data_IF_841535694918
#
_entry.id   IF_841535694918
#
_cell.length_a   1.000
_cell.length_b   1.000
_cell.length_c   1.000
_cell.angle_alpha   90.00
_cell.angle_beta   90.00
_cell.angle_gamma   90.00
#
_symmetry.space_group_name_H-M   'P 1'
#
loop_
_entity.id
_entity.type
_entity.pdbx_description
1 polymer ?
#
# COMPACT_ATOMS: atom_id res chain seq x y z
N UNK A 1 24.07 36.89 -39.58
CA UNK A 1 25.17 37.67 -38.53
C UNK A 1 25.09 36.94 -37.03
N UNK A 2 26.18 36.25 -36.65
CA UNK A 2 26.82 35.73 -35.83
C UNK A 2 25.74 35.48 -34.48
N UNK A 3 25.73 34.30 -33.90
CA UNK A 3 26.83 33.45 -33.40
C UNK A 3 27.43 34.07 -32.16
N UNK A 4 27.01 33.01 -30.87
CA UNK A 4 27.58 32.46 -30.07
C UNK A 4 26.95 31.47 -29.26
N UNK A 5 27.37 30.66 -28.41
CA UNK A 5 28.69 30.07 -28.18
C UNK A 5 29.37 30.08 -27.10
N UNK A 6 29.52 28.82 -26.35
CA UNK A 6 29.71 28.51 -24.41
C UNK A 6 28.83 28.09 -23.67
N UNK A 7 29.07 26.42 -23.79
CA UNK A 7 29.66 25.78 -23.65
C UNK A 7 30.40 25.12 -21.95
N UNK A 8 30.23 24.34 -21.75
CA UNK A 8 30.56 22.98 -20.65
C UNK A 8 31.23 23.43 -18.75
N UNK A 9 30.57 22.67 -18.15
CA UNK A 9 31.10 22.32 -17.13
C UNK A 9 31.72 22.49 -15.64
N UNK A 10 31.18 22.00 -15.00
CA UNK A 10 31.38 21.52 -13.77
C UNK A 10 30.70 20.37 -12.51
N UNK A 11 31.40 19.25 -12.46
CA UNK A 11 31.43 18.33 -11.43
C UNK A 11 30.36 17.91 -10.39
N UNK A 12 29.81 16.95 -10.11
CA UNK A 12 30.56 15.81 -8.49
C UNK A 12 29.78 14.59 -9.19
N UNK A 13 30.41 13.38 -9.48
CA UNK A 13 30.25 12.18 -10.00
C UNK A 13 30.77 11.95 -8.32
N UNK A 14 30.39 11.32 -7.49
CA UNK A 14 31.10 9.93 -6.10
C UNK A 14 30.26 8.64 -6.40
N UNK A 15 30.90 8.23 -7.04
CA UNK A 15 30.58 6.45 -7.30
C UNK A 15 31.27 5.73 -6.09
N UNK A 16 30.89 4.69 -5.44
CA UNK A 16 31.17 3.58 -4.80
C UNK A 16 31.02 2.27 -5.52
N UNK A 17 32.04 1.41 -5.95
CA UNK A 17 31.64 -0.12 -6.45
C UNK A 17 32.29 -0.99 -5.03
N UNK A 18 31.74 -2.08 -5.47
CA UNK A 18 31.63 -3.14 -4.63
C UNK A 18 33.33 -4.04 -4.70
N UNK A 19 33.48 -4.53 -3.79
CA UNK A 19 34.71 -5.55 -3.73
C UNK A 19 36.00 -5.43 -3.58
N UNK A 20 36.78 -6.40 -3.13
CA UNK A 20 36.71 -7.39 -2.03
C UNK A 20 38.29 -7.53 -1.11
N UNK A 21 37.57 -8.63 0.35
CA UNK A 21 38.53 -9.79 0.71
C UNK A 21 40.42 -9.40 0.61
N UNK A 22 40.82 -9.24 1.86
CA UNK A 22 41.97 -10.68 2.10
C UNK A 22 42.41 -10.21 3.59
N UNK A 23 42.81 -11.35 4.46
CA UNK A 23 43.96 -11.98 5.37
C UNK A 23 44.89 -11.26 5.75
N UNK A 24 44.93 -11.61 7.07
CA UNK A 24 46.13 -11.77 8.08
C UNK A 24 45.80 -12.03 9.63
N UNK A 25 46.30 -12.73 10.53
CA UNK A 25 47.38 -14.07 10.60
C UNK A 25 47.79 -13.96 11.80
N UNK A 26 47.74 -15.17 12.35
CA UNK A 26 48.41 -14.79 14.26
C UNK A 26 48.10 -14.62 15.25
N UNK A 27 48.11 -15.26 16.81
CA UNK A 27 49.23 -16.39 16.99
C UNK A 27 48.23 -16.91 18.32
N UNK A 28 47.99 -17.46 18.52
CA UNK A 28 48.45 -18.51 19.49
C UNK A 28 48.77 -18.30 21.18
N UNK A 29 47.73 -18.72 21.91
CA UNK A 29 48.47 -18.83 22.93
C UNK A 29 47.26 -20.30 23.63
N UNK A 30 48.18 -21.79 24.20
CA UNK A 30 47.20 -22.77 24.92
C UNK A 30 48.09 -22.72 26.09
N UNK A 31 46.63 -22.92 26.67
CA UNK A 31 46.86 -23.01 28.24
C UNK A 31 45.96 -24.34 28.76
N UNK A 32 46.66 -25.31 28.80
CA UNK A 32 45.99 -26.57 29.28
C UNK A 32 45.85 -26.21 30.61
N UNK A 33 44.90 -26.90 31.29
CA UNK A 33 44.72 -27.28 33.07
C UNK A 33 43.46 -28.67 33.49
N UNK A 34 44.04 -29.61 33.12
CA UNK A 34 43.94 -30.74 34.48
C UNK A 34 42.17 -30.91 34.30
N UNK A 35 41.96 -31.88 33.82
CA UNK A 35 40.46 -33.06 34.32
C UNK A 35 41.03 -33.72 35.73
N UNK A 36 40.67 -33.35 36.41
CA UNK A 36 40.83 -33.81 37.67
C UNK A 36 39.25 -35.02 38.58
N UNK A 37 39.10 -36.34 37.67
CA UNK A 37 38.06 -36.85 38.29
C UNK A 37 37.27 -36.99 39.82
N UNK A 38 35.85 -37.00 40.02
CA UNK A 38 35.53 -37.01 41.77
C UNK A 38 35.14 -38.32 41.56
N UNK A 39 34.96 -39.06 42.72
CA UNK A 39 34.02 -39.92 42.90
C UNK A 39 32.53 -40.05 43.03
N UNK A 40 32.10 -41.35 42.60
CA UNK A 40 31.06 -41.58 41.92
C UNK A 40 30.30 -41.96 43.46
N UNK A 41 29.17 -40.86 43.81
CA UNK A 41 28.29 -41.24 44.96
C UNK A 41 27.19 -41.95 44.67
N UNK A 42 26.77 -42.54 45.69
CA UNK A 42 25.51 -44.08 45.74
C UNK A 42 24.51 -43.03 44.73
N UNK A 43 23.95 -43.95 43.95
CA UNK A 43 22.45 -43.97 43.76
C UNK A 43 21.43 -44.04 44.77
N UNK A 44 20.68 -43.25 44.85
CA UNK A 44 19.45 -43.02 45.65
C UNK A 44 18.40 -43.46 44.77
N UNK A 45 17.52 -43.63 45.25
CA UNK A 45 16.18 -44.45 44.17
C UNK A 45 14.83 -43.32 44.09
N UNK A 46 15.16 -42.85 42.65
CA UNK A 46 13.89 -41.90 42.54
C UNK A 46 12.73 -42.63 42.99
N UNK A 47 11.81 -42.17 43.53
CA UNK A 47 10.28 -42.28 43.49
C UNK A 47 9.38 -41.06 42.64
N UNK A 48 8.95 -41.52 41.62
CA UNK A 48 8.01 -41.14 41.01
C UNK A 48 6.47 -40.75 41.66
N UNK A 49 6.80 -40.00 42.32
CA UNK A 49 5.09 -39.50 42.96
C UNK A 49 5.64 -37.74 42.59
N UNK A 50 5.39 -37.46 41.36
CA UNK A 50 5.28 -35.86 40.63
C UNK A 50 3.69 -35.40 41.24
N UNK A 51 3.64 -34.00 41.76
CA UNK A 51 2.32 -33.66 42.28
C UNK A 51 1.57 -33.65 40.99
N UNK A 52 0.32 -34.35 40.61
CA UNK A 52 -0.84 -34.54 39.87
C UNK A 52 -1.08 -33.32 39.36
N UNK A 53 -0.91 -31.96 39.75
CA UNK A 53 -1.72 -31.10 39.50
C UNK A 53 -0.74 -29.72 38.45
N UNK A 54 0.33 -30.79 38.09
CA UNK A 54 1.75 -29.74 37.12
C UNK A 54 1.56 -30.27 35.84
N UNK A 55 0.46 -31.04 35.61
CA UNK A 55 0.46 -31.90 34.39
C UNK A 55 -1.08 -31.45 33.19
N UNK A 56 -1.54 -30.52 33.56
CA UNK A 56 -2.56 -30.02 32.97
C UNK A 56 -2.36 -28.27 32.60
N UNK A 57 -1.88 -28.08 31.60
CA UNK A 57 -1.88 -26.38 30.85
C UNK A 57 -0.93 -26.32 30.02
N UNK A 58 -1.56 -26.75 28.38
CA UNK A 58 -0.25 -26.70 27.16
C UNK A 58 0.65 -25.19 27.18
N UNK A 59 2.08 -24.95 27.44
CA UNK A 59 2.24 -23.77 27.55
C UNK A 59 2.18 -23.00 25.73
N UNK A 60 1.15 -22.46 25.53
CA UNK A 60 0.77 -22.23 24.66
C UNK A 60 0.01 -20.45 25.12
N UNK A 61 0.71 -19.63 25.00
CA UNK A 61 -0.05 -18.51 25.83
C UNK A 61 -1.24 -18.08 25.43
N UNK A 62 -1.98 -18.76 26.37
CA UNK A 62 -3.53 -18.86 26.01
C UNK A 62 -3.76 -17.02 25.99
N UNK A 63 -4.55 -16.61 24.65
CA UNK A 63 -5.17 -15.45 24.70
C UNK A 63 -6.53 -15.02 26.16
N UNK A 64 -6.97 -14.05 26.62
CA UNK A 64 -7.72 -14.20 27.96
C UNK A 64 -8.97 -14.36 26.79
N UNK A 65 -9.81 -14.92 26.90
CA UNK A 65 -11.76 -14.88 26.42
C UNK A 65 -11.72 -13.53 25.93
N UNK A 66 -11.23 -12.08 26.34
CA UNK A 66 -11.87 -10.43 26.45
C UNK A 66 -10.70 -10.24 24.84
N UNK A 67 -9.43 -10.60 24.91
CA UNK A 67 -8.34 -10.14 23.94
C UNK A 67 -9.08 -11.34 22.74
N UNK A 68 -9.37 -12.34 22.57
CA UNK A 68 -9.76 -13.62 21.58
C UNK A 68 -10.99 -12.75 21.21
N UNK A 69 -12.37 -12.41 22.17
CA UNK A 69 -13.02 -11.73 21.12
C UNK A 69 -12.74 -10.70 20.74
N UNK A 70 -11.98 -9.80 20.87
CA UNK A 70 -11.39 -8.25 20.40
C UNK A 70 -11.10 -9.08 18.63
N UNK A 71 -10.08 -9.79 18.99
CA UNK A 71 -9.63 -9.96 17.54
C UNK A 71 -10.47 -10.40 16.47
N UNK A 72 -11.53 -11.75 17.34
CA UNK A 72 -12.10 -11.96 16.35
C UNK A 72 -13.02 -10.94 15.68
N UNK A 73 -13.55 -10.49 16.47
CA UNK A 73 -14.69 -9.35 16.05
C UNK A 73 -13.73 -7.79 14.97
N UNK A 74 -12.27 -8.08 14.95
CA UNK A 74 -11.85 -7.61 13.98
C UNK A 74 -11.82 -8.42 12.56
N UNK A 75 -10.87 -9.64 13.05
CA UNK A 75 -10.71 -10.59 12.10
C UNK A 75 -12.48 -10.75 11.28
N UNK A 76 -13.47 -11.14 11.71
CA UNK A 76 -14.47 -11.08 11.12
C UNK A 76 -15.10 -10.17 10.44
N UNK A 77 -14.81 -8.48 10.80
CA UNK A 77 -15.02 -7.51 10.20
C UNK A 77 -14.84 -7.39 8.44
N UNK A 78 -12.84 -8.17 9.08
CA UNK A 78 -11.93 -7.95 7.40
C UNK A 78 -12.47 -9.36 6.90
N UNK A 79 -13.01 -10.15 7.39
CA UNK A 79 -13.36 -11.24 6.27
C UNK A 79 -14.78 -10.31 5.69
N UNK A 80 -15.58 -9.91 6.07
CA UNK A 80 -16.83 -9.39 5.73
C UNK A 80 -16.42 -8.01 4.54
N UNK A 81 -15.45 -7.39 4.93
CA UNK A 81 -14.60 -6.71 3.54
C UNK A 81 -14.39 -6.93 2.73
N UNK A 82 -13.31 -7.85 2.77
CA UNK A 82 -12.88 -8.93 1.64
C UNK A 82 -14.07 -9.34 0.89
N UNK A 83 -15.28 -10.14 1.55
CA UNK A 83 -16.70 -10.42 0.88
C UNK A 83 -17.45 -9.51 -0.22
N UNK A 84 -17.20 -8.32 0.53
CA UNK A 84 -18.06 -6.84 -0.51
C UNK A 84 -16.80 -6.11 -1.56
N UNK A 85 -15.53 -6.52 -0.93
CA UNK A 85 -14.43 -6.40 -2.27
C UNK A 85 -14.70 -7.24 -3.56
N UNK A 86 -15.06 -8.62 -3.20
CA UNK A 86 -15.69 -9.58 -4.36
C UNK A 86 -16.84 -8.33 -5.35
N UNK A 87 -16.56 -8.43 -6.45
CA UNK A 87 -17.39 -7.95 -7.52
C UNK A 87 -18.92 -8.91 -7.68
N UNK A 88 -19.81 -8.36 -7.91
CA UNK A 88 -20.89 -9.34 -7.99
C UNK A 88 -21.01 -9.63 -9.86
N UNK A 89 -20.58 -8.54 -10.91
CA UNK A 89 -20.20 -8.48 -12.06
C UNK A 89 -19.16 -8.85 -11.92
N UNK A 90 -18.23 -9.86 -13.26
CA UNK A 90 -16.95 -8.95 -13.51
C UNK A 90 -16.25 -7.87 -14.11
N UNK A 91 -17.61 -7.50 -14.93
CA UNK A 91 -17.63 -5.95 -15.48
C UNK A 91 -17.29 -4.82 -14.86
N UNK A 92 -17.71 -5.36 -13.68
CA UNK A 92 -17.31 -4.21 -12.10
C UNK A 92 -16.03 -3.98 -11.79
N UNK A 93 -15.08 -4.58 -11.97
CA UNK A 93 -13.19 -4.92 -11.80
C UNK A 93 -12.90 -3.80 -12.48
N UNK A 94 -11.87 -3.06 -11.77
CA UNK A 94 -11.41 -1.78 -12.48
C UNK A 94 -12.45 -1.00 -12.93
N UNK A 95 -13.55 -0.95 -12.67
CA UNK A 95 -14.33 0.59 -12.97
C UNK A 95 -13.70 1.39 -11.51
N UNK A 96 -14.04 3.00 -11.35
CA UNK A 96 -13.59 3.54 -10.59
C UNK A 96 -14.55 3.83 -9.33
N UNK A 97 -15.51 2.95 -9.50
CA UNK A 97 -17.12 3.02 -8.48
C UNK A 97 -16.44 2.20 -7.55
N UNK A 98 -15.97 0.90 -8.19
CA UNK A 98 -15.31 -0.20 -7.54
C UNK A 98 -13.70 0.04 -6.87
N UNK A 99 -13.23 1.01 -7.53
CA UNK A 99 -11.71 0.90 -7.11
C UNK A 99 -12.09 2.37 -5.69
N UNK A 100 -13.04 3.31 -5.66
CA UNK A 100 -13.35 4.16 -4.89
C UNK A 100 -14.12 3.80 -3.48
N UNK A 101 -14.54 2.46 -3.74
CA UNK A 101 -15.47 1.50 -2.85
C UNK A 101 -14.23 0.52 -2.02
N UNK A 102 -12.97 -0.31 -2.80
CA UNK A 102 -12.21 -0.65 -2.29
C UNK A 102 -11.04 0.42 -1.51
N UNK A 103 -10.80 1.56 -1.46
CA UNK A 103 -9.92 2.18 -0.90
C UNK A 103 -11.12 2.84 0.68
N UNK A 104 -12.52 2.96 0.57
CA UNK A 104 -13.25 3.11 1.39
C UNK A 104 -13.23 2.09 2.51
N UNK A 105 -12.83 1.17 2.01
CA UNK A 105 -12.79 -0.03 2.97
C UNK A 105 -11.37 -0.62 3.45
N UNK A 106 -10.36 0.05 2.54
CA UNK A 106 -9.13 0.09 3.35
C UNK A 106 -9.03 0.97 4.42
N UNK A 107 -9.45 2.25 4.39
CA UNK A 107 -9.50 3.41 5.04
C UNK A 107 -10.26 3.23 6.09
N UNK A 108 -11.35 2.32 6.37
CA UNK A 108 -12.43 1.71 7.63
C UNK A 108 -11.02 1.33 8.11
N UNK A 109 -10.32 -0.06 7.61
CA UNK A 109 -9.95 -0.92 7.93
C UNK A 109 -8.16 -0.71 8.85
N UNK A 110 -8.08 0.55 8.04
CA UNK A 110 -6.56 1.31 9.34
C UNK A 110 -7.36 2.24 10.01
N UNK A 111 -8.52 2.44 10.02
CA UNK A 111 -9.09 3.31 11.10
C UNK A 111 -9.61 2.50 12.41
N UNK A 112 -9.84 0.97 11.96
CA UNK A 112 -10.26 -0.28 13.00
C UNK A 112 -8.99 -0.03 13.77
N UNK A 113 -7.83 -0.19 13.57
CA UNK A 113 -6.33 -0.02 14.32
C UNK A 113 -6.35 0.87 15.67
N UNK A 114 -6.76 1.82 15.36
CA UNK A 114 -6.79 2.61 16.34
C UNK A 114 -7.97 2.58 17.43
N UNK A 115 -9.21 2.09 17.23
CA UNK A 115 -10.22 1.46 17.87
C UNK A 115 -9.62 0.15 18.76
N UNK A 116 -9.12 -0.92 17.96
CA UNK A 116 -7.92 -1.55 18.64
C UNK A 116 -7.12 -1.38 19.45
N UNK A 117 -6.36 -0.56 19.28
CA UNK A 117 -5.33 0.38 20.50
C UNK A 117 -6.03 0.16 21.73
N UNK A 118 -6.72 1.33 21.35
CA UNK A 118 -7.42 2.13 22.41
C UNK A 118 -8.20 1.41 23.41
N UNK A 119 -8.74 -0.21 22.58
CA UNK A 119 -9.60 -1.17 23.24
C UNK A 119 -9.02 -1.95 23.70
N UNK A 120 -7.43 -1.96 23.41
CA UNK A 120 -6.36 -2.73 24.29
C UNK A 120 -5.90 -1.97 25.26
N UNK A 121 -5.53 -0.50 25.67
CA UNK A 121 -5.31 -0.15 26.55
C UNK A 121 -3.75 -0.36 26.45
N UNK A 122 -3.33 -0.09 25.12
CA UNK A 122 -1.71 -0.66 25.14
C UNK A 122 -0.95 0.78 25.25
N UNK A 123 -0.22 1.17 26.17
CA UNK A 123 0.28 2.21 26.03
C UNK A 123 1.79 1.97 25.18
N UNK A 124 1.92 3.09 24.20
CA UNK A 124 3.26 3.21 23.24
C UNK A 124 4.26 2.70 23.78
N UNK A 125 4.85 2.64 24.88
CA UNK A 125 5.78 2.35 25.60
C UNK A 125 5.39 0.80 25.67
N UNK A 126 4.84 0.13 25.44
CA UNK A 126 4.64 -1.47 25.95
C UNK A 126 5.04 -1.95 24.48
N UNK A 127 5.16 -0.89 23.47
CA UNK A 127 5.40 -1.65 21.51
C UNK A 127 6.80 -1.73 21.98
N UNK A 128 7.65 -2.66 21.36
CA UNK A 128 9.03 -3.17 21.10
C UNK A 128 9.37 -2.62 20.34
N UNK A 129 10.38 -1.49 20.30
CA UNK A 129 11.09 -0.30 19.31
C UNK A 129 11.11 -1.30 18.12
N UNK A 130 11.50 -2.51 17.69
CA UNK A 130 11.39 -2.82 16.28
C UNK A 130 10.33 -3.15 15.52
N UNK A 131 9.04 -2.50 16.07
CA UNK A 131 7.86 -2.03 15.61
C UNK A 131 7.35 -1.36 15.58
N UNK A 132 7.37 0.07 16.65
CA UNK A 132 7.64 1.04 16.54
C UNK A 132 8.11 1.67 14.54
N UNK A 133 9.48 1.60 14.54
CA UNK A 133 10.28 1.19 13.38
C UNK A 133 9.49 0.71 12.31
N UNK A 134 9.07 -0.36 12.39
CA UNK A 134 8.37 -1.49 11.43
C UNK A 134 6.87 -0.13 10.87
N UNK A 135 6.38 -0.01 11.73
CA UNK A 135 4.89 0.51 11.70
C UNK A 135 5.91 2.13 11.20
N UNK A 136 6.38 2.88 11.36
CA UNK A 136 6.76 4.00 10.84
C UNK A 136 7.80 3.70 9.11
N UNK A 137 8.59 3.26 9.21
CA UNK A 137 9.00 2.86 7.60
C UNK A 137 7.51 2.47 6.68
N UNK A 138 7.06 1.14 7.34
CA UNK A 138 5.57 1.10 6.50
C UNK A 138 5.07 1.95 6.15
N UNK A 139 5.04 3.06 7.35
CA UNK A 139 3.61 4.52 7.21
C UNK A 139 4.82 5.27 6.05
N UNK A 140 5.76 5.31 6.14
CA UNK A 140 6.22 6.48 4.71
C UNK A 140 5.90 5.43 3.70
N UNK A 141 6.30 4.02 3.51
CA UNK A 141 5.98 3.67 2.25
C UNK A 141 4.58 3.97 1.69
N UNK A 142 3.63 3.44 2.47
CA UNK A 142 2.41 4.10 2.17
C UNK A 142 2.19 5.14 1.81
N UNK A 143 2.68 6.66 2.14
CA UNK A 143 2.56 7.65 2.29
C UNK A 143 3.14 8.22 0.52
N UNK A 144 4.14 6.82 0.49
CA UNK A 144 5.05 7.47 -1.23
C UNK A 144 3.76 6.41 -1.95
N UNK A 145 3.48 5.64 -1.67
CA UNK A 145 2.09 4.83 -2.57
C UNK A 145 0.87 5.36 -3.20
N UNK A 146 0.73 6.66 -1.83
CA UNK A 146 -0.17 7.43 -2.40
C UNK A 146 0.05 8.65 -3.04
N UNK A 147 1.28 9.01 -3.11
CA UNK A 147 1.84 10.53 -3.75
C UNK A 147 2.11 10.00 -5.36
N UNK A 148 2.26 8.43 -5.44
CA UNK A 148 2.11 7.62 -6.73
C UNK A 148 0.90 7.94 -7.50
N UNK A 149 0.11 7.43 -6.97
CA UNK A 149 -1.61 7.58 -6.97
C UNK A 149 -2.11 8.86 -7.08
N UNK A 150 -2.32 9.62 -6.62
CA UNK A 150 -2.56 11.04 -6.41
C UNK A 150 -1.89 11.74 -7.83
N UNK A 151 -0.68 11.55 -8.28
CA UNK A 151 0.39 11.73 -9.18
C UNK A 151 -0.21 11.45 -10.37
N UNK A 152 -0.68 9.95 -10.32
CA UNK A 152 -1.46 9.19 -11.51
C UNK A 152 -2.40 9.82 -11.81
N UNK A 153 -3.63 9.95 -10.84
CA UNK A 153 -5.42 10.76 -11.09
C UNK A 153 -4.80 11.69 -11.48
N UNK A 154 -4.23 12.86 -11.21
CA UNK A 154 -3.57 14.05 -11.67
C UNK A 154 -3.49 14.11 -12.79
N UNK A 155 -2.41 13.18 -13.81
CA UNK A 155 -2.01 12.69 -14.85
C UNK A 155 -3.13 12.57 -15.75
N UNK A 156 -4.06 11.69 -15.22
CA UNK A 156 -5.48 11.14 -15.89
C UNK A 156 -6.33 12.54 -16.06
N UNK A 157 -6.16 13.17 -14.95
CA UNK A 157 -7.45 14.43 -15.14
C UNK A 157 -6.78 15.59 -15.90
N UNK A 158 -5.26 15.58 -16.16
CA UNK A 158 -4.45 16.07 -17.61
C UNK A 158 -5.33 15.99 -18.52
N UNK A 159 -5.61 15.11 -18.78
CA UNK A 159 -5.78 13.96 -20.11
C UNK A 159 -7.35 14.59 -20.22
N UNK A 160 -8.19 14.39 -19.29
CA UNK A 160 -9.75 15.35 -19.12
C UNK A 160 -9.79 16.63 -19.67
N UNK A 161 -8.42 17.55 -19.28
CA UNK A 161 -8.81 18.91 -20.24
C UNK A 161 -8.28 18.61 -21.42
N UNK A 162 -7.85 18.01 -22.22
CA UNK A 162 -7.37 17.64 -23.91
C UNK A 162 -8.56 17.26 -24.22
N UNK A 163 -9.46 16.57 -23.56
CA UNK A 163 -10.83 16.12 -23.97
C UNK A 163 -11.90 17.08 -24.07
N UNK A 164 -11.81 17.61 -23.13
CA UNK A 164 -13.06 19.46 -23.24
C UNK A 164 -12.17 19.99 -24.00
N UNK A 165 -11.09 20.38 -24.84
CA UNK A 165 -10.87 21.48 -25.82
C UNK A 165 -11.07 20.72 -26.76
N UNK A 166 -10.95 18.72 -27.08
CA UNK A 166 -11.48 18.92 -28.41
C UNK A 166 -13.26 18.82 -28.31
N UNK A 167 -13.72 18.39 -27.65
CA UNK A 167 -15.42 18.73 -27.55
C UNK A 167 -15.94 19.91 -27.60
N UNK A 168 -14.70 21.24 -27.03
CA UNK A 168 -15.13 22.74 -27.53
C UNK A 168 -15.20 23.22 -29.11
N UNK A 169 -13.97 22.53 -29.64
CA UNK A 169 -13.64 22.86 -30.71
C UNK A 169 -14.50 21.98 -32.13
N UNK A 170 -15.18 21.00 -31.48
CA UNK A 170 -16.02 20.25 -32.27
C UNK A 170 -17.54 20.65 -32.22
N UNK A 171 -17.60 21.44 -31.32
CA UNK A 171 -19.06 22.25 -30.97
C UNK A 171 -19.30 23.48 -32.24
N UNK A 172 -18.03 24.07 -32.71
CA UNK A 172 -17.85 24.80 -33.70
C UNK A 172 -18.51 24.69 -35.07
N UNK A 173 -18.10 23.63 -35.73
CA UNK A 173 -18.22 22.39 -36.73
C UNK A 173 -17.55 23.07 -37.71
N UNK A 174 -16.65 24.29 -37.76
CA UNK A 174 -15.97 24.60 -38.68
C UNK A 174 -14.70 23.87 -39.20
N UNK A 175 -14.39 23.73 -40.32
CA UNK A 175 -12.68 22.93 -40.87
C UNK A 175 -11.83 23.57 -40.02
N UNK A 176 -11.36 24.45 -39.69
CA UNK A 176 -9.97 24.83 -38.38
C UNK A 176 -10.25 24.00 -36.92
N UNK A 177 -11.46 24.06 -36.77
CA UNK A 177 -11.66 23.43 -36.11
C UNK A 177 -11.63 22.32 -35.57
N UNK A 178 -11.99 21.77 -36.58
CA UNK A 178 -11.79 19.89 -36.72
C UNK A 178 -10.30 19.61 -36.73
N UNK A 179 -9.69 20.17 -37.59
CA UNK A 179 -8.08 20.22 -37.24
C UNK A 179 -7.69 20.11 -36.06
N UNK A 180 -8.37 21.74 -34.99
CA UNK A 180 -7.63 21.49 -33.56
C UNK A 180 -8.62 20.68 -33.05
N UNK A 181 -9.54 20.22 -33.33
CA UNK A 181 -9.93 19.13 -32.48
C UNK A 181 -9.21 17.53 -32.28
N UNK A 182 -9.17 17.16 -33.78
CA UNK A 182 -8.20 15.99 -33.76
C UNK A 182 -6.93 16.11 -33.31
N UNK A 183 -6.22 17.22 -33.41
CA UNK A 183 -5.13 17.55 -32.77
C UNK A 183 -4.75 17.35 -31.06
N UNK A 184 -6.07 17.56 -30.26
CA UNK A 184 -6.41 17.44 -29.03
C UNK A 184 -6.94 16.05 -29.00
N UNK A 185 -7.47 15.66 -29.68
CA UNK A 185 -7.84 14.07 -29.18
C UNK A 185 -6.66 13.21 -29.92
N UNK A 186 -5.35 13.47 -30.57
CA UNK A 186 -4.15 12.96 -30.54
C UNK A 186 -3.30 13.22 -29.17
N UNK A 187 -3.22 14.35 -29.22
CA UNK A 187 -2.42 14.04 -27.84
C UNK A 187 -3.15 13.81 -26.67
N UNK A 188 -4.61 13.67 -26.63
CA UNK A 188 -5.15 12.69 -25.12
C UNK A 188 -4.80 11.75 -25.50
N UNK A 189 -4.69 10.63 -26.81
CA UNK A 189 -4.42 9.34 -26.68
C UNK A 189 -3.05 9.05 -26.33
N UNK A 190 -2.12 10.02 -27.09
CA UNK A 190 -0.26 9.86 -26.51
C UNK A 190 -0.41 10.32 -25.22
N UNK A 191 -1.08 11.36 -24.09
CA UNK A 191 -0.67 11.60 -23.15
C UNK A 191 -1.21 10.36 -22.15
N UNK A 192 -2.78 10.05 -22.46
CA UNK A 192 -2.91 8.49 -21.82
C UNK A 192 -2.06 7.66 -21.87
N UNK A 193 -1.43 7.47 -23.02
CA UNK A 193 -0.23 5.93 -23.77
C UNK A 193 1.42 6.49 -22.79
N UNK A 194 1.51 7.73 -22.54
CA UNK A 194 2.77 8.13 -21.44
C UNK A 194 2.72 7.14 -19.98
N UNK A 195 3.94 6.60 -20.18
CA UNK A 195 3.84 5.89 -18.43
C UNK A 195 4.40 7.14 -17.74
N UNK A 196 3.64 6.84 -16.21
CA UNK A 196 4.10 7.56 -15.35
C UNK A 196 5.15 6.98 -14.18
N UNK A 197 6.62 7.83 -14.26
CA UNK A 197 7.47 6.71 -13.62
C UNK A 197 7.35 6.94 -12.49
N UNK A 198 6.74 7.54 -11.55
CA UNK A 198 6.22 7.70 -10.27
C UNK A 198 5.60 6.38 -9.54
N UNK A 199 4.75 5.25 -10.73
CA UNK A 199 4.40 4.49 -10.83
C UNK A 199 5.58 2.98 -10.86
N UNK A 200 6.98 3.56 -11.29
CA UNK A 200 7.80 2.12 -10.88
C UNK A 200 8.24 2.16 -9.44
N UNK A 201 8.70 2.96 -8.95
CA UNK A 201 9.21 3.19 -8.02
C UNK A 201 7.39 2.44 -6.77
N UNK A 202 6.42 2.41 -6.96
CA UNK A 202 5.60 2.42 -6.26
C UNK A 202 5.25 0.74 -6.29
N UNK A 203 5.99 0.44 -7.35
CA UNK A 203 6.21 -1.37 -7.11
C UNK A 203 6.93 -1.53 -6.52
N UNK A 204 8.56 -1.08 -7.06
CA UNK A 204 9.32 -1.79 -5.42
C UNK A 204 9.23 -1.55 -3.92
N UNK A 205 8.73 -0.77 -3.90
CA UNK A 205 7.70 -0.17 -2.36
C UNK A 205 6.55 -1.73 -2.21
N UNK A 206 5.92 -1.79 -3.18
CA UNK A 206 5.02 -2.58 -2.32
C UNK A 206 5.69 -4.32 -2.25
N UNK A 207 6.68 -4.56 -3.70
CA UNK A 207 7.56 -5.48 -3.27
C UNK A 207 8.36 -6.16 -1.60
N UNK A 208 9.01 -4.79 -1.31
CA UNK A 208 9.42 -4.57 0.00
C UNK A 208 7.90 -4.69 1.07
N UNK A 209 7.07 -4.07 0.97
CA UNK A 209 5.73 -4.14 1.83
C UNK A 209 5.89 -6.06 2.07
N UNK A 210 6.01 -6.49 1.00
CA UNK A 210 5.47 -7.83 0.75
C UNK A 210 6.42 -9.03 1.39
N UNK A 211 7.63 -8.42 0.99
CA UNK A 211 8.68 -9.22 1.85
C UNK A 211 8.98 -9.12 3.39
N UNK A 212 8.24 -7.89 3.75
CA UNK A 212 7.99 -7.50 5.09
C UNK A 212 6.78 -8.29 5.65
N UNK A 213 5.63 -8.80 5.12
CA UNK A 213 4.55 -9.56 5.48
C UNK A 213 4.71 -11.01 6.12
N UNK A 214 5.49 -11.00 6.57
CA UNK A 214 5.70 -11.97 8.14
C UNK A 214 4.74 -11.44 9.35
N UNK A 215 4.12 -12.36 10.24
CA UNK A 215 3.25 -12.10 11.32
C UNK A 215 4.20 -11.74 12.21
N UNK A 216 4.90 -11.02 12.84
CA UNK A 216 6.23 -11.13 13.75
C UNK A 216 6.54 -11.37 15.11
N UNK A 217 6.84 -12.21 15.52
CA UNK A 217 6.94 -12.85 16.62
C UNK A 217 7.17 -11.93 17.84
N UNK A 218 6.10 -11.27 18.11
CA UNK A 218 6.10 -10.81 19.40
C UNK A 218 6.09 -11.32 20.78
N UNK A 219 7.39 -11.45 20.99
CA UNK A 219 7.52 -11.99 22.71
C UNK A 219 6.96 -11.25 23.97
N UNK A 220 5.83 -12.21 24.30
CA UNK A 220 5.41 -11.98 25.96
C UNK A 220 4.39 -10.88 26.31
N UNK A 221 3.78 -10.20 25.31
CA UNK A 221 2.22 -9.77 25.32
C UNK A 221 0.86 -10.18 24.74
N UNK A 222 0.25 -10.64 25.32
CA UNK A 222 -0.95 -11.36 25.04
C UNK A 222 -1.64 -9.94 24.52
N UNK A 223 -1.67 -8.90 24.30
CA UNK A 223 -2.15 -7.70 23.87
C UNK A 223 -1.19 -7.39 22.52
N UNK A 224 -0.38 -7.29 22.81
CA UNK A 224 0.55 -7.39 21.47
C UNK A 224 0.40 -8.41 20.24
N UNK A 225 0.14 -9.34 20.89
CA UNK A 225 -0.04 -10.32 19.69
C UNK A 225 -1.40 -10.12 19.57
N UNK A 226 -2.62 -9.38 19.83
CA UNK A 226 -3.49 -9.15 19.26
C UNK A 226 -3.97 -8.44 18.34
N UNK A 227 -2.77 -6.94 18.88
CA UNK A 227 -2.61 -5.93 17.65
C UNK A 227 -1.74 -6.64 16.59
N UNK A 228 -1.14 -7.18 16.99
CA UNK A 228 0.11 -7.63 15.53
C UNK A 228 -0.86 -8.49 14.62
N UNK A 229 -1.60 -9.80 14.87
CA UNK A 229 -2.57 -10.53 14.28
C UNK A 229 -3.34 -9.10 13.35
N UNK A 230 -4.16 -8.26 13.96
CA UNK A 230 -4.77 -7.36 13.22
C UNK A 230 -4.07 -6.51 12.53
N UNK A 231 -2.88 -6.00 12.71
CA UNK A 231 -1.58 -5.18 11.56
C UNK A 231 -1.59 -6.30 10.72
N UNK A 232 -1.24 -7.63 10.83
CA UNK A 232 -1.15 -8.22 9.53
C UNK A 232 -2.33 -8.32 8.77
N UNK A 233 -3.47 -8.38 8.91
CA UNK A 233 -4.84 -8.48 8.46
C UNK A 233 -4.88 -6.83 7.05
N UNK A 234 -4.51 -5.95 7.79
CA UNK A 234 -4.53 -4.24 7.31
C UNK A 234 -3.67 -4.62 6.27
N UNK A 235 -2.08 -4.93 6.60
CA UNK A 235 -1.12 -5.12 5.60
C UNK A 235 -1.79 -6.33 4.92
N UNK A 236 -2.04 -6.77 4.74
CA UNK A 236 -2.85 -8.12 3.52
C UNK A 236 -3.72 -7.21 2.95
N UNK A 237 -4.54 -6.48 2.98
CA UNK A 237 -5.69 -5.90 2.42
C UNK A 237 -4.71 -4.27 2.04
N UNK A 238 -3.91 -3.99 2.38
CA UNK A 238 -3.68 -2.82 2.08
C UNK A 238 -2.31 -3.28 0.98
N UNK A 239 -1.34 -4.28 0.72
CA UNK A 239 -0.76 -5.02 -0.47
C UNK A 239 -1.97 -5.36 -1.50
N UNK A 240 -3.29 -5.60 -1.04
CA UNK A 240 -4.07 -6.49 -2.10
C UNK A 240 -4.29 -5.15 -3.05
N UNK A 241 -5.20 -4.46 -1.79
CA UNK A 241 -5.76 -2.87 -3.11
C UNK A 241 -4.78 -2.15 -3.54
N UNK A 242 -3.10 -1.85 -3.13
CA UNK A 242 -2.66 -1.19 -3.77
C UNK A 242 -1.59 -1.53 -4.61
N UNK A 243 -1.55 -3.14 -4.81
CA UNK A 243 -1.08 -3.65 -5.84
C UNK A 243 -2.24 -3.86 -7.18
N UNK A 244 -3.47 -4.18 -7.07
CA UNK A 244 -4.19 -3.96 -8.20
C UNK A 244 -4.20 -2.53 -8.71
N UNK A 245 -4.34 -1.68 -7.70
CA UNK A 245 -4.53 -0.07 -8.27
C UNK A 245 -2.98 0.29 -9.20
N UNK A 246 -2.04 -0.41 -8.05
CA UNK A 246 -0.69 0.52 -9.16
C UNK A 246 -0.43 -0.63 -10.71
N UNK A 247 -0.90 -2.15 -10.54
CA UNK A 247 -0.94 -2.30 -11.99
C UNK A 247 -2.11 -2.22 -13.30
N UNK A 248 -3.11 -1.49 -12.61
CA UNK A 248 -3.95 -1.21 -13.25
C UNK A 248 -3.50 0.07 -13.77
N UNK A 249 -3.02 1.13 -13.15
CA UNK A 249 -2.52 2.39 -13.41
C UNK A 249 -1.32 2.21 -14.32
N UNK A 250 -0.20 1.17 -13.84
CA UNK A 250 0.84 1.39 -14.81
C UNK A 250 0.30 0.02 -16.21
N UNK A 251 -0.55 -0.13 -16.32
CA UNK A 251 -1.19 -1.26 -17.48
C UNK A 251 -0.28 -2.63 -17.92
N UNK A 252 0.00 -3.14 -16.19
CA UNK A 252 0.83 -4.66 -16.32
C UNK A 252 0.46 -5.09 -15.47
N UNK A 253 0.36 -6.30 -15.74
CA UNK A 253 -0.20 -7.76 -15.09
C UNK A 253 1.30 -8.02 -14.45
N UNK A 254 2.41 -7.77 -15.10
CA UNK A 254 3.56 -8.34 -14.18
C UNK A 254 3.68 -7.86 -13.01
N UNK A 255 3.11 -7.33 -12.35
CA UNK A 255 2.78 -6.67 -11.01
C UNK A 255 1.97 -6.62 -10.17
N UNK A 256 1.23 -7.53 -10.58
CA UNK A 256 -0.42 -8.24 -9.65
C UNK A 256 0.20 -9.56 -8.94
N UNK A 257 0.25 -9.19 -7.61
CA UNK A 257 0.83 -10.43 -6.77
C UNK A 257 -0.39 -11.55 -6.40
N UNK A 258 0.25 -12.78 -6.10
CA UNK A 258 -0.85 -13.26 -5.19
C UNK A 258 0.19 -13.69 -4.40
N UNK A 259 -0.71 -13.40 -3.20
CA UNK A 259 -0.12 -13.38 -1.99
C UNK A 259 -0.35 -14.84 -1.29
N UNK A 260 -0.02 -15.09 -0.78
CA UNK A 260 0.03 -16.59 0.70
C UNK A 260 -0.07 -16.07 1.74
N UNK A 261 -1.08 -16.60 2.45
CA UNK A 261 -1.78 -16.00 3.99
C UNK A 261 -1.73 -17.17 5.00
N UNK A 262 -1.85 -16.92 6.15
CA UNK A 262 -2.17 -17.57 7.70
C UNK A 262 -3.32 -18.56 7.09
N UNK A 263 -3.78 -19.49 6.86
CA UNK A 263 -4.97 -20.10 7.31
C UNK A 263 -5.35 -20.05 8.80
N UNK A 264 -4.49 -20.06 9.84
CA UNK A 264 -5.30 -20.03 10.91
C UNK A 264 -6.43 -18.57 11.29
N UNK A 265 -6.00 -17.12 10.37
CA UNK A 265 -7.04 -16.29 10.08
C UNK A 265 -8.21 -16.66 9.97
N UNK A 266 -9.46 -15.73 10.44
CA UNK A 266 -10.91 -15.91 10.10
C UNK A 266 -11.34 -15.47 9.00
N UNK A 267 -10.42 -14.51 8.35
CA UNK A 267 -10.61 -13.91 6.71
C UNK A 267 -10.13 -14.65 5.88
N UNK A 268 -9.02 -15.51 6.29
CA UNK A 268 -8.24 -16.08 4.99
C UNK A 268 -9.10 -16.77 3.43
N UNK A 269 -10.25 -17.09 3.66
CA UNK A 269 -11.34 -18.08 3.01
C UNK A 269 -11.80 -17.10 2.06
N UNK A 270 -11.93 -15.95 2.66
CA UNK A 270 -12.84 -14.62 2.05
C UNK A 270 -11.90 -13.83 1.22
N UNK A 271 -10.49 -13.74 1.82
CA UNK A 271 -9.46 -13.10 0.75
C UNK A 271 -8.69 -13.50 -0.28
N UNK A 272 -8.63 -15.37 0.26
CA UNK A 272 -8.40 -16.23 -1.14
C UNK A 272 -9.42 -15.81 -2.12
N UNK A 273 -10.77 -16.27 -2.19
CA UNK A 273 -11.77 -16.29 -3.07
C UNK A 273 -11.91 -14.83 -3.83
N UNK A 274 -11.41 -13.60 -3.09
CA UNK A 274 -11.16 -12.25 -3.48
C UNK A 274 -10.17 -11.99 -4.83
N UNK A 275 -9.00 -11.95 -4.04
CA UNK A 275 -7.40 -12.49 -5.13
C UNK A 275 -8.00 -13.82 -5.77
N UNK A 276 -8.60 -14.60 -6.01
CA UNK A 276 -8.77 -15.61 -7.33
C UNK A 276 -9.26 -14.90 -8.37
N UNK A 277 -10.82 -14.02 -7.72
CA UNK A 277 -11.91 -13.68 -8.58
C UNK A 277 -11.43 -12.30 -9.25
N UNK A 278 -11.20 -11.34 -8.30
CA UNK A 278 -10.34 -10.24 -8.80
C UNK A 278 -8.79 -10.46 -9.53
N UNK A 279 -8.12 -11.25 -9.20
CA UNK A 279 -6.73 -11.18 -9.67
C UNK A 279 -6.74 -12.20 -11.26
N UNK A 280 -7.77 -12.96 -11.19
CA UNK A 280 -8.69 -13.48 -12.48
C UNK A 280 -8.75 -12.80 -13.24
N UNK A 281 -9.86 -12.05 -12.84
CA UNK A 281 -9.98 -10.93 -14.31
C UNK A 281 -9.10 -10.35 -14.44
N UNK A 282 -8.68 -9.42 -13.80
CA UNK A 282 -7.41 -8.55 -14.33
C UNK A 282 -6.47 -9.01 -14.98
N UNK A 283 -6.04 -10.21 -14.53
CA UNK A 283 -5.37 -10.99 -15.70
C UNK A 283 -6.26 -11.74 -16.77
N UNK A 284 -6.92 -11.62 -17.10
CA UNK A 284 -7.99 -11.52 -18.26
C UNK A 284 -8.26 -10.47 -19.33
N UNK A 285 -8.13 -9.46 -18.79
CA UNK A 285 -8.25 -8.06 -19.20
C UNK A 285 -6.79 -7.67 -19.95
N UNK A 286 -5.79 -8.24 -19.42
CA UNK A 286 -4.53 -7.71 -19.61
C UNK A 286 -4.34 -8.76 -20.82
N UNK A 287 -4.62 -9.49 -21.31
CA UNK A 287 -4.44 -10.66 -22.14
C UNK A 287 -5.84 -10.34 -23.42
N UNK A 288 -6.50 -9.50 -23.08
CA UNK A 288 -6.89 -8.43 -24.56
C UNK A 288 -6.18 -7.69 -25.31
N UNK A 289 -5.69 -7.14 -24.95
CA UNK A 289 -4.36 -6.54 -26.13
C UNK A 289 -5.41 -4.94 -25.60
N UNK A 290 -6.23 -4.51 -24.71
CA UNK A 290 -6.67 -3.30 -24.97
C UNK A 290 -5.20 -2.33 -23.92
N UNK A 291 -5.92 -0.95 -24.49
CA UNK A 291 -4.83 0.24 -24.50
C UNK A 291 -4.72 0.55 -22.64
N UNK A 292 -6.33 0.10 -22.12
CA UNK A 292 -6.10 0.12 -20.81
C UNK A 292 -6.83 -0.87 -20.46
N UNK A 293 -6.59 -0.61 -18.73
CA UNK A 293 -7.71 -1.48 -17.80
C UNK A 293 -8.37 -1.17 -17.25
N UNK A 294 -8.58 0.05 -17.46
CA UNK A 294 -9.74 1.11 -16.42
C UNK A 294 -11.20 1.56 -17.60
N UNK A 295 -11.65 1.00 -16.99
CA UNK A 295 -13.06 0.95 -17.55
C UNK A 295 -13.72 1.58 -18.48
N UNK A 296 -13.69 2.92 -17.39
CA UNK A 296 -14.48 4.47 -17.60
C UNK A 296 -13.69 4.70 -18.70
N UNK A 297 -11.72 5.04 -18.30
CA UNK A 297 -11.15 5.39 -19.55
C UNK A 297 -11.12 4.32 -20.97
N UNK A 298 -11.27 3.18 -21.03
CA UNK A 298 -11.09 2.50 -21.87
C UNK A 298 -12.83 2.88 -22.62
N UNK A 299 -14.16 3.46 -21.99
CA UNK A 299 -15.49 3.72 -22.83
C UNK A 299 -14.60 4.92 -23.44
N UNK A 300 -13.96 5.68 -22.75
CA UNK A 300 -13.58 7.41 -23.58
C UNK A 300 -12.65 6.85 -24.95
N UNK A 301 -11.73 6.05 -24.74
CA UNK A 301 -10.60 5.60 -26.22
C UNK A 301 -11.54 4.75 -27.12
N UNK A 302 -12.77 4.04 -26.49
CA UNK A 302 -13.47 3.82 -28.01
C UNK A 302 -14.05 4.74 -28.39
N UNK A 303 -14.76 5.62 -27.91
CA UNK A 303 -15.47 6.78 -28.24
C UNK A 303 -14.76 7.87 -29.06
N UNK A 304 -13.15 7.50 -28.61
CA UNK A 304 -12.22 8.25 -29.19
C UNK A 304 -12.28 7.90 -30.69
N UNK A 305 -11.71 6.47 -30.76
CA UNK A 305 -11.44 5.57 -32.06
C UNK A 305 -12.86 6.09 -33.16
N UNK A 306 -14.02 5.74 -32.60
CA UNK A 306 -15.19 5.89 -33.29
C UNK A 306 -15.47 7.49 -34.19
N UNK A 307 -15.16 8.84 -33.13
CA UNK A 307 -15.25 9.83 -34.06
C UNK A 307 -14.39 10.46 -34.63
N UNK A 308 -12.90 9.89 -34.40
CA UNK A 308 -12.04 10.02 -35.07
C UNK A 308 -11.58 10.14 -36.93
N UNK A 309 -12.69 8.73 -37.50
CA UNK A 309 -12.79 8.81 -39.03
C UNK A 309 -13.70 10.05 -39.54
N UNK A 310 -15.05 9.99 -38.63
CA UNK A 310 -15.86 10.87 -38.94
C UNK A 310 -15.69 12.03 -38.70
N UNK A 311 -14.37 12.83 -38.03
CA UNK A 311 -13.69 14.15 -38.21
C UNK A 311 -12.74 14.09 -39.61
N UNK A 312 -12.39 12.75 -39.68
CA UNK A 312 -11.38 13.21 -41.01
C UNK A 312 -11.87 13.05 -42.54
N UNK A 313 -12.97 12.47 -42.19
CA UNK A 313 -13.63 11.83 -44.02
C UNK A 313 -14.53 13.20 -44.80
N UNK A 314 -14.53 14.23 -43.71
CA UNK A 314 -15.87 15.25 -43.97
C UNK A 314 -17.13 14.47 -43.16
N UNK A 315 -18.03 15.20 -43.16
CA UNK A 315 -19.46 15.64 -42.27
C UNK A 315 -20.11 15.68 -43.77
N UNK A 316 -20.48 14.54 -44.25
CA UNK A 316 -21.79 14.24 -45.14
C UNK A 316 -23.32 14.67 -44.38
N UNK A 317 -24.30 15.62 -45.29
CA UNK A 317 -24.98 15.74 -44.47
C UNK A 317 -26.00 14.77 -43.90
N UNK A 318 -25.96 13.15 -44.07
CA UNK A 318 -26.35 12.23 -43.41
C UNK A 318 -25.65 11.99 -42.71
N UNK A 319 -24.62 11.83 -42.27
CA UNK A 319 -23.56 11.84 -41.29
C UNK A 319 -23.59 12.70 -40.27
N UNK A 320 -23.89 13.92 -40.39
CA UNK A 320 -24.18 14.55 -38.77
C UNK A 320 -24.59 14.68 -37.71
N UNK A 321 -26.21 13.53 -37.82
CA UNK A 321 -26.46 13.40 -36.71
C UNK A 321 -25.84 11.90 -35.89
N UNK A 322 -25.06 11.42 -36.72
CA UNK A 322 -24.40 10.38 -36.28
C UNK A 322 -22.95 10.94 -35.72
N UNK A 323 -22.16 11.99 -36.22
CA UNK A 323 -21.23 12.67 -35.64
C UNK A 323 -21.78 13.46 -34.78
N UNK A 324 -22.84 14.28 -34.59
CA UNK A 324 -23.03 14.79 -32.95
C UNK A 324 -23.70 14.02 -32.02
N UNK A 325 -24.08 12.50 -32.24
CA UNK A 325 -24.43 11.41 -31.50
C UNK A 325 -22.91 11.40 -30.63
N UNK A 326 -21.96 11.11 -31.56
CA UNK A 326 -20.56 10.63 -30.63
C UNK A 326 -19.87 11.45 -30.11
N UNK A 327 -20.25 12.80 -30.73
CA UNK A 327 -19.72 13.91 -29.84
C UNK A 327 -20.43 13.88 -28.36
N UNK A 328 -21.78 14.02 -28.55
CA UNK A 328 -22.53 13.69 -27.34
C UNK A 328 -22.43 12.39 -25.81
N UNK A 329 -22.10 11.94 -27.01
CA UNK A 329 -20.89 10.13 -26.12
C UNK A 329 -19.81 10.46 -25.23
N UNK A 330 -18.76 10.60 -26.31
CA UNK A 330 -17.76 11.39 -25.91
C UNK A 330 -17.53 12.20 -24.67
N UNK A 331 -18.18 13.48 -24.54
CA UNK A 331 -18.88 13.84 -23.60
C UNK A 331 -19.30 13.29 -22.49
N UNK A 332 -20.39 12.79 -22.55
CA UNK A 332 -20.73 11.99 -21.38
C UNK A 332 -19.51 11.19 -20.87
N UNK A 333 -19.11 10.76 -21.57
CA UNK A 333 -17.72 8.98 -20.85
C UNK A 333 -16.85 10.54 -20.56
N UNK A 334 -16.54 11.47 -20.97
CA UNK A 334 -15.14 12.37 -20.53
C UNK A 334 -15.66 13.00 -18.98
N UNK A 335 -17.27 12.95 -18.98
CA UNK A 335 -17.39 13.82 -17.53
C UNK A 335 -17.74 12.87 -16.57
N UNK A 336 -18.15 11.54 -17.06
CA UNK A 336 -17.89 10.46 -15.78
C UNK A 336 -16.39 10.07 -15.68
N UNK A 337 -15.64 10.01 -16.76
CA UNK A 337 -14.09 9.66 -16.56
C UNK A 337 -14.16 10.73 -15.39
N UNK A 338 -13.90 11.90 -15.71
CA UNK A 338 -13.57 13.20 -14.50
C UNK A 338 -14.21 13.01 -12.81
N UNK A 339 -15.80 12.56 -12.94
CA UNK A 339 -16.15 12.42 -11.79
C UNK A 339 -15.88 11.22 -10.99
N UNK A 340 -15.64 10.11 -12.07
CA UNK A 340 -14.51 8.58 -10.82
C UNK A 340 -13.31 9.36 -10.62
N UNK A 341 -12.41 10.03 -11.31
CA UNK A 341 -11.26 10.64 -11.09
C UNK A 341 -10.94 11.01 -10.00
N UNK A 342 -12.17 12.50 -9.95
CA UNK A 342 -12.05 13.35 -9.11
C UNK A 342 -12.50 12.35 -7.11
N UNK A 343 -13.58 11.87 -7.21
CA UNK A 343 -13.86 10.59 -6.18
C UNK A 343 -12.87 9.87 -5.50
N UNK A 344 -11.87 8.91 -6.76
CA UNK A 344 -11.28 8.42 -6.22
C UNK A 344 -9.83 9.31 -5.51
N UNK A 345 -9.52 10.29 -5.85
CA UNK A 345 -8.64 11.06 -5.60
C UNK A 345 -8.53 11.21 -4.16
N UNK A 346 -9.76 12.22 -3.88
CA UNK A 346 -10.88 11.92 -2.40
C UNK A 346 -10.21 10.98 -1.66
N UNK A 347 -10.68 9.54 -2.01
CA UNK A 347 -10.31 8.72 -1.41
C UNK A 347 -9.07 8.17 -1.31
N UNK A 348 -7.89 8.64 -2.38
CA UNK A 348 -6.73 8.25 -1.86
C UNK A 348 -5.88 9.21 -1.13
N UNK A 349 -6.56 10.42 -1.09
CA UNK A 349 -6.17 11.45 0.18
C UNK A 349 -6.54 11.27 1.50
N UNK A 350 -7.88 10.61 1.64
CA UNK A 350 -8.35 10.41 3.33
C UNK A 350 -7.59 9.45 3.39
N UNK A 351 -6.95 8.07 2.31
CA UNK A 351 -6.14 7.53 2.76
C UNK A 351 -4.68 7.81 3.50
N UNK A 352 -4.54 9.01 3.02
CA UNK A 352 -3.15 9.13 3.01
C UNK A 352 -2.82 10.17 4.42
N UNK A 353 -4.19 11.11 4.79
CA UNK A 353 -4.78 11.49 5.98
C UNK A 353 -4.70 10.90 7.13
N UNK A 354 -5.13 9.79 7.06
CA UNK A 354 -5.17 8.29 7.74
C UNK A 354 -3.78 8.14 8.25
N UNK A 355 -3.14 7.63 7.49
CA UNK A 355 -1.48 7.36 7.09
C UNK A 355 -0.65 8.13 8.13
N UNK A 356 -1.05 9.25 7.44
CA UNK A 356 -0.01 10.34 7.96
C UNK A 356 -0.22 10.67 9.83
N UNK A 357 -1.57 10.67 10.31
CA UNK A 357 -2.12 11.17 11.60
C UNK A 357 -2.17 9.97 12.66
N UNK A 358 -2.43 8.66 11.84
CA UNK A 358 -1.78 7.25 12.53
C UNK A 358 0.00 7.62 12.81
N UNK A 359 0.35 7.79 11.86
CA UNK A 359 1.73 7.99 12.17
C UNK A 359 2.43 9.39 13.39
N UNK A 360 1.92 10.73 13.33
CA UNK A 360 2.25 11.73 13.70
C UNK A 360 1.84 11.29 15.87
N UNK A 361 0.54 10.80 15.48
CA UNK A 361 -0.01 10.33 16.92
C UNK A 361 0.64 9.39 17.80
N UNK A 362 1.02 8.16 16.80
CA UNK A 362 2.31 7.64 17.31
C UNK A 362 3.84 8.33 17.85
N UNK A 363 3.84 9.10 17.33
CA UNK A 363 5.38 9.68 17.48
C UNK A 363 5.27 10.65 18.80
N UNK A 364 4.20 11.52 18.60
CA UNK A 364 3.77 12.57 19.42
C UNK A 364 3.59 11.64 20.97
N UNK A 365 3.47 10.34 20.73
CA UNK A 365 2.95 9.66 22.24
C UNK A 365 4.25 8.98 22.77
N UNK A 366 5.20 8.94 21.47
CA UNK A 366 7.04 8.62 21.87
C UNK A 366 7.49 9.78 22.32
N UNK A 367 7.31 11.33 22.21
CA UNK A 367 7.91 11.75 22.83
C UNK A 367 7.38 12.65 24.26
N UNK A 368 6.42 12.16 24.48
CA UNK A 368 5.46 12.49 25.90
C UNK A 368 6.24 11.95 27.06
N UNK A 369 6.44 10.47 26.53
CA UNK A 369 7.28 9.01 27.39
C UNK A 369 8.59 9.48 27.93
N UNK A 370 9.21 10.08 26.33
CA UNK A 370 10.69 10.70 26.73
C UNK A 370 10.80 11.88 27.75
N UNK A 371 9.32 12.70 27.91
CA UNK A 371 9.63 13.67 28.93
C UNK A 371 9.47 13.35 30.41
N UNK A 372 8.40 12.24 30.84
CA UNK A 372 8.32 11.54 31.80
C UNK A 372 9.24 10.89 32.37
N UNK A 373 10.33 10.05 31.61
CA UNK A 373 11.76 9.60 32.07
C UNK A 373 12.38 9.87 33.09
N UNK A 374 12.50 11.19 33.43
CA UNK A 374 13.11 12.18 33.91
C UNK A 374 12.98 12.26 35.36
N UNK A 375 13.35 11.60 36.39
CA UNK A 375 12.93 12.30 37.73
C UNK A 375 14.20 11.81 38.81
N UNK A 376 15.08 11.80 37.81
CA UNK A 376 16.95 11.85 38.35
C UNK A 376 17.38 13.13 38.84
N UNK A 377 16.64 14.13 38.20
CA UNK A 377 17.75 15.44 38.35
C UNK A 377 17.40 15.98 39.18
N UNK A 378 16.22 16.04 40.55
CA UNK A 378 16.03 16.72 41.18
C UNK A 378 16.46 16.24 42.81
N UNK A 379 16.75 14.48 43.17
CA UNK A 379 17.07 14.33 44.10
C UNK A 379 18.99 15.10 44.70
N UNK A 380 19.94 15.23 43.54
CA UNK A 380 21.00 15.47 44.07
C UNK A 380 21.43 17.17 44.32
N UNK A 381 20.79 17.86 44.06
CA UNK A 381 20.28 19.41 44.61
C UNK A 381 20.16 19.30 46.15
N UNK A 382 19.40 18.37 46.62
CA UNK A 382 19.44 18.42 48.06
C UNK A 382 20.23 18.08 49.68
N UNK A 383 21.33 17.66 49.26
CA UNK A 383 22.41 16.63 49.73
C UNK A 383 23.55 17.08 49.84
N UNK A 384 24.12 18.82 48.40
CA UNK A 384 25.05 19.93 48.90
C UNK A 384 25.39 20.48 49.63
N UNK A 385 23.83 21.07 50.52
CA UNK A 385 23.81 22.37 50.97
C UNK A 385 24.25 21.99 52.56
N UNK A 386 24.46 20.91 53.20
CA UNK A 386 24.96 20.65 54.72
C UNK A 386 26.28 20.39 54.85
N UNK A 387 27.12 21.04 54.38
CA UNK A 387 28.76 21.08 55.66
C UNK A 387 29.15 22.18 55.05
N UNK A 388 29.31 23.42 55.54
CA UNK A 388 30.31 23.83 56.05
C UNK A 388 29.92 25.09 57.52
#
# INVERSE_FOLDING_TARGET
>A
MAAAGLDCKKYYTSNWVICPRQLIGLNFSAGLYIEMSRPQEPHRPFFPFGNPFKMMLPKGSYLSPRLLALLNTFEESLAERFRKLKPMDKEDVLTFSWMRFAMELLCQTHTDIKTIITELELPVCDWDDKWIDVYLDNSVKLLDICNAFSSELSRLNQGHLLLQCALHNLDARHSKQLVRASCSLDGWRQHISSKNPRLENCFTILDSLIETLNLPKVKNSAKGKVLMQAMYGVKVLTVLVCSIFAAAFAGSVNKLVDLQVHETCLWAEAFKDVQANVNGEIRNLFSSGRVTVLKELEAVDVSVKKLYPMIRDGVDPIEAEALQSSISDLGKRAEKLSQGLDHLSKQVDGFFQIVLSGRDALLSNLRVDSSIADPKQELNNVLGQVVR
#
